data_IF_362110555126
#
_entry.id   IF_362110555126
#
_cell.length_a   1.000
_cell.length_b   1.000
_cell.length_c   1.000
_cell.angle_alpha   90.00
_cell.angle_beta   90.00
_cell.angle_gamma   90.00
#
_symmetry.space_group_name_H-M   'P 1'
#
loop_
_entity.id
_entity.type
_entity.pdbx_description
1 polymer ?
#
# COMPACT_ATOMS: atom_id res chain seq x y z
N UNK A 1 21.46 -1.70 -23.87
CA UNK A 1 20.15 -0.69 -23.51
C UNK A 1 19.05 -1.02 -23.95
N UNK A 2 18.44 -2.22 -22.89
CA UNK A 2 17.29 -3.16 -23.62
C UNK A 2 16.30 -2.24 -23.96
N UNK A 3 15.47 -2.57 -24.71
CA UNK A 3 13.84 -2.14 -25.40
C UNK A 3 13.22 -2.09 -24.58
N UNK A 4 11.91 -0.95 -23.72
CA UNK A 4 11.40 -1.57 -22.82
C UNK A 4 10.24 -1.94 -23.65
N UNK A 5 9.57 -3.13 -23.20
CA UNK A 5 8.55 -3.90 -23.81
C UNK A 5 7.06 -2.56 -22.99
N UNK A 6 5.86 -1.86 -23.39
CA UNK A 6 5.59 -1.33 -22.97
C UNK A 6 4.46 -1.53 -21.97
N UNK A 7 4.35 -2.67 -21.54
CA UNK A 7 3.56 -2.71 -20.09
C UNK A 7 4.17 -2.82 -18.87
N UNK A 8 5.79 -3.04 -19.14
CA UNK A 8 6.88 -2.64 -17.64
C UNK A 8 6.49 -1.15 -17.36
N UNK A 9 5.78 -0.91 -15.70
CA UNK A 9 6.13 0.10 -15.27
C UNK A 9 7.60 0.86 -15.54
N UNK A 10 7.49 2.54 -15.37
CA UNK A 10 8.45 3.21 -15.17
C UNK A 10 8.81 3.15 -13.51
N UNK A 11 9.92 3.39 -13.24
CA UNK A 11 10.00 4.19 -11.50
C UNK A 11 8.86 5.36 -11.59
N UNK A 12 9.34 6.30 -12.40
CA UNK A 12 8.65 7.40 -12.54
C UNK A 12 6.97 6.78 -12.55
N UNK A 13 6.44 5.88 -13.39
CA UNK A 13 4.96 5.64 -13.26
C UNK A 13 4.88 5.13 -11.84
N UNK A 14 5.39 4.12 -11.50
CA UNK A 14 5.14 3.39 -9.95
C UNK A 14 5.33 4.79 -9.17
N UNK A 15 6.09 5.53 -8.77
CA UNK A 15 6.25 6.66 -7.52
C UNK A 15 4.57 7.26 -7.86
N UNK A 16 4.83 7.00 -8.97
CA UNK A 16 2.55 8.09 -9.36
C UNK A 16 1.89 7.45 -8.34
N UNK A 17 1.88 6.07 -8.71
CA UNK A 17 0.83 5.16 -8.35
C UNK A 17 0.96 4.80 -6.94
N UNK A 18 2.04 5.17 -6.38
CA UNK A 18 2.48 4.74 -4.98
C UNK A 18 1.62 5.04 -4.19
N UNK A 19 0.71 5.50 -3.93
CA UNK A 19 -0.54 6.18 -3.01
C UNK A 19 -1.64 5.29 -3.33
N UNK A 20 -2.25 5.07 -4.57
CA UNK A 20 -3.61 4.10 -4.78
C UNK A 20 -2.91 3.17 -4.77
N UNK A 21 -1.97 2.53 -4.84
CA UNK A 21 -1.17 1.02 -4.46
C UNK A 21 -1.70 0.71 -2.60
N UNK A 22 -0.62 2.08 -2.03
CA UNK A 22 -1.07 1.69 -0.52
C UNK A 22 -2.34 2.01 -0.27
N UNK A 23 -2.77 2.35 -0.97
CA UNK A 23 -4.35 3.07 -0.07
C UNK A 23 -5.71 1.61 -0.92
N UNK A 24 -5.16 0.58 -1.48
CA UNK A 24 -5.62 -0.51 -2.30
C UNK A 24 -6.66 -0.13 -3.42
N UNK A 25 -6.44 0.79 -4.46
CA UNK A 25 -7.11 1.48 -4.91
C UNK A 25 -7.05 1.61 -6.50
N UNK A 26 -6.33 0.99 -6.65
CA UNK A 26 -5.68 0.37 -8.20
C UNK A 26 -6.44 -1.03 -8.92
N UNK A 27 -6.59 -0.43 -10.00
CA UNK A 27 -7.33 -1.91 -10.88
C UNK A 27 -6.24 -3.16 -10.73
N UNK A 28 -6.82 -4.03 -10.75
CA UNK A 28 -6.24 -5.48 -10.76
C UNK A 28 -5.05 -5.42 -11.56
N UNK A 29 -4.99 -5.03 -12.89
CA UNK A 29 -4.00 -4.97 -13.75
C UNK A 29 -3.04 -3.87 -13.48
N UNK A 30 -3.48 -3.16 -13.17
CA UNK A 30 -2.10 -1.70 -12.71
C UNK A 30 -1.07 -2.05 -11.63
N UNK A 31 -2.12 -3.13 -10.20
CA UNK A 31 -1.40 -3.42 -9.04
C UNK A 31 -0.89 -4.73 -9.77
N UNK A 32 -0.70 -5.74 -10.74
CA UNK A 32 -0.07 -6.75 -10.96
C UNK A 32 1.00 -6.03 -11.80
N UNK A 33 0.72 -5.33 -12.92
CA UNK A 33 2.46 -4.35 -13.22
C UNK A 33 3.46 -3.13 -11.99
N UNK A 34 2.71 -3.47 -11.14
CA UNK A 34 3.41 -2.76 -10.22
C UNK A 34 3.94 -3.84 -8.98
N UNK A 35 3.12 -4.62 -8.92
CA UNK A 35 4.26 -5.70 -8.29
C UNK A 35 5.27 -6.23 -8.92
N UNK A 36 4.96 -6.43 -9.76
CA UNK A 36 6.06 -7.51 -11.23
C UNK A 36 6.69 -5.98 -10.68
N UNK A 37 6.86 -4.69 -11.02
CA UNK A 37 8.14 -3.69 -10.79
C UNK A 37 8.95 -3.94 -9.61
N UNK A 38 8.19 -3.97 -8.44
CA UNK A 38 8.79 -4.63 -7.32
C UNK A 38 9.77 -5.58 -7.48
N UNK A 39 9.30 -6.44 -7.86
CA UNK A 39 10.17 -7.71 -8.03
C UNK A 39 11.66 -7.37 -8.76
N UNK A 40 11.50 -6.42 -9.45
CA UNK A 40 12.25 -6.23 -10.36
C UNK A 40 13.56 -4.91 -9.80
N UNK A 41 12.61 -4.01 -9.39
CA UNK A 41 13.42 -3.00 -9.21
C UNK A 41 13.46 -2.53 -7.57
N UNK A 42 14.79 -2.91 -6.96
CA UNK A 42 14.99 -2.62 -5.59
C UNK A 42 15.01 -1.19 -5.11
N UNK A 43 15.12 -0.16 -5.74
CA UNK A 43 14.97 1.02 -5.61
C UNK A 43 13.50 1.30 -4.94
N UNK A 44 12.60 1.07 -6.08
CA UNK A 44 11.40 0.95 -5.95
C UNK A 44 10.86 0.38 -5.00
N UNK A 45 11.20 -1.15 -4.72
CA UNK A 45 10.83 -1.36 -3.35
C UNK A 45 11.41 -1.16 -1.72
N UNK A 46 12.27 -0.70 -1.85
CA UNK A 46 12.74 0.25 -0.70
C UNK A 46 12.49 1.71 -0.65
N UNK A 47 11.98 2.49 -1.69
CA UNK A 47 10.51 3.57 -1.78
C UNK A 47 9.24 3.50 -0.99
N UNK A 48 8.58 1.84 -1.18
CA UNK A 48 7.64 1.16 -1.27
C UNK A 48 7.51 1.42 0.76
N UNK A 49 8.70 0.85 1.12
CA UNK A 49 8.97 0.84 2.39
C UNK A 49 8.91 1.93 3.05
N UNK A 50 9.56 2.51 2.43
CA UNK A 50 10.03 3.98 3.62
C UNK A 50 8.71 5.19 3.26
N UNK A 51 7.98 5.03 2.22
CA UNK A 51 6.31 5.39 2.45
C UNK A 51 5.79 4.66 3.58
N UNK A 52 5.65 3.79 3.69
CA UNK A 52 4.87 2.89 4.80
C UNK A 52 5.33 3.30 6.23
N UNK A 53 6.58 3.59 6.48
CA UNK A 53 7.13 3.87 7.94
C UNK A 53 6.25 5.77 7.44
N UNK A 54 6.99 6.17 6.41
CA UNK A 54 6.31 7.62 6.87
C UNK A 54 4.70 7.84 7.06
N UNK A 55 3.98 6.77 6.61
CA UNK A 55 2.30 6.82 7.11
C UNK A 55 2.81 6.68 8.40
N UNK A 56 3.31 5.21 8.90
CA UNK A 56 3.34 4.63 10.36
C UNK A 56 3.63 6.13 10.95
N UNK A 57 4.39 6.94 10.87
CA UNK A 57 4.85 8.06 11.83
C UNK A 57 3.67 9.08 11.62
N UNK A 58 3.34 9.17 10.64
CA UNK A 58 2.74 10.40 10.20
C UNK A 58 1.33 10.36 11.42
N UNK A 59 0.82 8.89 11.50
CA UNK A 59 -0.40 8.67 12.18
C UNK A 59 0.15 8.09 13.24
N UNK A 60 1.14 7.91 14.04
CA UNK A 60 1.78 8.19 15.52
C UNK A 60 0.82 9.52 16.08
N UNK A 61 1.21 10.84 15.21
CA UNK A 61 1.57 11.98 15.37
C UNK A 61 0.04 12.80 15.09
N UNK A 62 -0.61 11.80 14.58
CA UNK A 62 -2.43 12.33 14.95
C UNK A 62 -3.50 12.27 15.85
N UNK A 63 -3.02 11.65 16.75
CA UNK A 63 -3.61 11.52 17.95
C UNK A 63 -4.48 10.23 18.23
N UNK A 64 -4.71 9.51 19.45
CA UNK A 64 -4.78 8.22 19.63
C UNK A 64 -5.97 7.75 18.22
N UNK A 65 -5.86 6.35 17.98
CA UNK A 65 -6.59 6.10 17.13
C UNK A 65 -7.88 5.63 18.20
N UNK A 66 -8.92 4.65 17.67
CA UNK A 66 -9.83 3.82 18.32
C UNK A 66 -9.36 3.51 19.60
N UNK A 67 -10.06 4.10 20.56
CA UNK A 67 -9.81 3.67 22.32
C UNK A 67 -10.16 1.97 22.36
N UNK A 68 -9.06 1.27 22.81
CA UNK A 68 -9.09 0.36 23.00
C UNK A 68 -10.56 -0.83 23.51
N UNK A 69 -11.34 0.22 24.22
CA UNK A 69 -12.74 -0.57 23.99
C UNK A 69 -13.34 -0.27 22.92
N UNK A 70 -13.78 0.67 22.69
CA UNK A 70 -13.89 1.39 21.06
C UNK A 70 -13.77 -0.38 19.25
N UNK A 71 -12.54 -0.70 20.27
CA UNK A 71 -12.09 -1.26 19.19
C UNK A 71 -12.06 -2.60 19.44
N UNK A 72 -12.38 -3.10 20.42
CA UNK A 72 -12.82 -4.05 21.17
C UNK A 72 -14.10 -4.23 20.88
N UNK A 73 -15.11 -3.85 21.38
CA UNK A 73 -16.82 -3.40 20.70
C UNK A 73 -17.00 -4.22 19.52
N UNK A 74 -16.03 -3.24 18.36
CA UNK A 74 -16.29 -3.37 16.99
C UNK A 74 -15.88 -4.90 16.75
N UNK A 75 -14.49 -5.57 17.23
CA UNK A 75 -14.23 -6.73 16.88
C UNK A 75 -15.58 -8.04 17.89
N UNK A 76 -16.12 -7.53 19.25
CA UNK A 76 -16.73 -8.33 19.06
C UNK A 76 -18.19 -8.42 17.52
N UNK A 77 -18.91 -7.36 17.41
CA UNK A 77 -19.95 -7.38 16.67
C UNK A 77 -18.99 -8.10 15.51
N UNK A 78 -18.14 -7.78 14.59
CA UNK A 78 -17.65 -8.69 13.37
C UNK A 78 -17.31 -10.24 13.79
N UNK A 79 -17.11 -10.20 15.18
CA UNK A 79 -17.13 -12.08 15.21
C UNK A 79 -18.43 -12.43 15.27
N UNK A 80 -19.54 -11.72 15.18
CA UNK A 80 -20.70 -12.48 16.11
C UNK A 80 -21.62 -12.39 14.77
N UNK A 81 -20.93 -11.93 13.36
CA UNK A 81 -21.95 -11.32 11.89
C UNK A 81 -21.60 -12.74 10.99
N UNK A 82 -20.78 -13.91 11.30
CA UNK A 82 -20.80 -15.33 10.58
C UNK A 82 -21.71 -16.26 11.02
N UNK A 83 -22.94 -15.49 10.45
CA UNK A 83 -24.09 -16.54 10.00
C UNK A 83 -24.26 -16.76 8.41
#
# INVERSE_FOLDING_TARGET
>A
MTRRVPEELTCAEMVRLVTDFLEDALSLEDRTHFEQHLVFCKGCAAYVRQMRKTIEASSALKGEGLSAEAQAELLRLFKGTCK
#
